data_IF_701538121995
#
_entry.id   IF_701538121995
#
_cell.length_a   1.000
_cell.length_b   1.000
_cell.length_c   1.000
_cell.angle_alpha   90.00
_cell.angle_beta   90.00
_cell.angle_gamma   90.00
#
_symmetry.space_group_name_H-M   'P 1'
#
loop_
_entity.id
_entity.type
_entity.pdbx_description
1 polymer ?
#
# COMPACT_ATOMS: atom_id res chain seq x y z
N UNK A 1 -10.18 -25.96 -14.27
CA UNK A 1 -10.25 -24.80 -14.54
C UNK A 1 -8.38 -24.23 -14.67
N UNK A 2 -8.44 -23.67 -16.17
CA UNK A 2 -7.08 -23.10 -16.37
C UNK A 2 -6.54 -22.12 -15.09
N UNK A 3 -5.09 -22.01 -15.44
CA UNK A 3 -4.80 -20.93 -14.47
C UNK A 3 -5.10 -20.00 -14.95
N UNK A 4 -5.30 -19.13 -15.98
CA UNK A 4 -5.93 -18.31 -16.49
C UNK A 4 -7.43 -17.84 -16.31
N UNK A 5 -8.18 -18.60 -16.30
CA UNK A 5 -9.26 -18.53 -15.19
C UNK A 5 -9.55 -18.05 -13.58
N UNK A 6 -8.62 -18.45 -13.43
CA UNK A 6 -8.69 -18.05 -11.74
C UNK A 6 -7.75 -17.11 -11.69
N UNK A 7 -6.93 -16.37 -12.50
CA UNK A 7 -6.54 -15.33 -12.46
C UNK A 7 -7.59 -14.30 -13.00
N UNK A 8 -8.57 -14.27 -13.75
CA UNK A 8 -9.38 -13.76 -14.49
C UNK A 8 -10.63 -13.80 -13.62
N UNK A 9 -10.95 -14.93 -12.71
CA UNK A 9 -12.03 -14.87 -11.44
C UNK A 9 -11.84 -13.53 -10.24
N UNK A 10 -10.48 -13.86 -9.87
CA UNK A 10 -9.85 -12.69 -8.93
C UNK A 10 -9.77 -11.75 -9.25
N UNK A 11 -9.56 -11.21 -10.28
CA UNK A 11 -9.34 -9.67 -11.05
C UNK A 11 -10.61 -9.22 -11.17
N UNK A 12 -11.76 -9.94 -11.43
CA UNK A 12 -13.04 -9.27 -11.72
C UNK A 12 -13.71 -8.88 -10.21
N UNK A 13 -13.52 -9.52 -8.91
CA UNK A 13 -13.93 -9.21 -7.68
C UNK A 13 -13.09 -8.15 -6.78
N UNK A 14 -11.38 -8.26 -7.18
CA UNK A 14 -11.11 -7.05 -7.10
C UNK A 14 -11.43 -6.20 -7.90
N UNK A 15 -11.87 -5.62 -9.20
CA UNK A 15 -12.82 -4.25 -10.23
C UNK A 15 -14.33 -4.16 -9.26
N UNK A 16 -14.76 -5.45 -8.65
CA UNK A 16 -16.06 -5.20 -8.10
C UNK A 16 -15.79 -4.03 -7.14
N UNK A 17 -14.60 -4.91 -5.74
CA UNK A 17 -14.85 -4.30 -4.88
C UNK A 17 -14.08 -2.37 -5.12
N UNK A 18 -13.11 -2.55 -6.28
CA UNK A 18 -13.01 -1.10 -6.47
C UNK A 18 -14.06 -0.64 -6.67
N UNK A 19 -14.94 -0.70 -7.58
CA UNK A 19 -16.23 0.01 -8.41
C UNK A 19 -17.24 0.09 -6.73
N UNK A 20 -17.49 -0.48 -6.19
CA UNK A 20 -18.05 -0.35 -5.24
C UNK A 20 -17.83 0.38 -3.89
N UNK A 21 -16.19 0.58 -3.78
CA UNK A 21 -15.61 1.58 -2.86
C UNK A 21 -15.65 3.00 -3.22
N UNK A 22 -15.92 3.34 -4.94
CA UNK A 22 -16.11 4.26 -5.54
C UNK A 22 -17.43 5.25 -5.23
N UNK A 23 -18.13 3.87 -5.29
CA UNK A 23 -19.10 3.65 -4.72
C UNK A 23 -19.87 4.17 -3.13
N UNK A 24 -18.88 4.39 -2.07
CA UNK A 24 -18.82 4.38 -0.47
C UNK A 24 -19.67 3.36 -0.18
N UNK A 25 -19.60 2.10 -0.86
CA UNK A 25 -20.63 0.92 -0.22
C UNK A 25 -19.37 -0.32 0.29
N UNK A 26 -19.05 0.25 1.37
CA UNK A 26 -17.93 -0.36 2.15
C UNK A 26 -18.41 -1.89 2.41
N UNK A 27 -19.57 -2.38 3.09
CA UNK A 27 -20.04 -3.95 2.88
C UNK A 27 -19.03 -4.11 1.85
N UNK A 28 -19.86 -3.94 0.91
CA UNK A 28 -19.36 -4.69 -0.85
C UNK A 28 -17.82 -4.67 -1.07
N UNK A 29 -17.02 -3.85 -0.71
CA UNK A 29 -15.57 -4.14 -0.45
C UNK A 29 -14.77 -4.47 0.01
N UNK A 30 -15.62 -4.93 1.15
CA UNK A 30 -15.00 -5.99 2.07
C UNK A 30 -15.13 -7.12 1.16
N UNK A 31 -16.84 -7.50 1.38
CA UNK A 31 -16.79 -9.11 0.45
C UNK A 31 -15.77 -9.05 -0.58
N UNK A 32 -15.97 -8.36 -1.60
CA UNK A 32 -15.51 -9.05 -2.68
C UNK A 32 -13.82 -8.87 -2.37
N UNK A 33 -13.70 -7.87 -1.83
CA UNK A 33 -11.92 -8.25 -1.56
C UNK A 33 -11.66 -9.36 -0.68
N UNK A 34 -12.79 -9.96 -0.14
CA UNK A 34 -12.30 -10.98 1.04
C UNK A 34 -12.54 -12.21 0.19
N UNK A 35 -13.86 -12.19 -0.48
CA UNK A 35 -13.52 -13.20 -1.89
C UNK A 35 -12.83 -13.50 -2.63
N UNK A 36 -12.19 -12.17 -3.14
CA UNK A 36 -11.00 -12.78 -4.10
C UNK A 36 -9.37 -13.02 -3.28
N UNK A 37 -9.30 -12.97 -1.60
CA UNK A 37 -8.37 -13.20 -1.46
C UNK A 37 -8.46 -14.65 -0.88
N UNK A 38 -9.36 -15.28 -0.42
CA UNK A 38 -9.99 -16.35 -0.03
C UNK A 38 -9.84 -17.21 -1.33
N UNK A 39 -10.30 -16.97 -2.74
CA UNK A 39 -10.03 -17.91 -3.29
C UNK A 39 -8.56 -17.91 -4.45
N UNK A 40 -7.95 -16.82 -4.11
CA UNK A 40 -6.40 -16.81 -4.98
C UNK A 40 -5.86 -17.82 -3.46
N UNK A 41 -5.93 -17.75 -2.91
CA UNK A 41 -5.35 -18.61 -1.56
C UNK A 41 -5.84 -20.16 -1.45
N UNK A 42 -6.79 -20.39 -1.92
CA UNK A 42 -7.46 -22.10 -2.54
C UNK A 42 -6.50 -22.29 -3.85
N UNK A 43 -6.42 -21.39 -4.62
CA UNK A 43 -5.72 -21.48 -6.00
C UNK A 43 -4.12 -21.75 -5.75
N UNK A 44 -3.92 -21.15 -4.83
CA UNK A 44 -2.08 -20.71 -4.32
C UNK A 44 -1.42 -20.03 -4.96
N UNK A 45 -2.31 -18.59 -5.63
CA UNK A 45 -2.22 -17.40 -6.24
C UNK A 45 -1.19 -16.48 -5.92
N UNK A 46 -0.05 -17.10 -5.51
CA UNK A 46 0.46 -15.92 -4.41
C UNK A 46 0.90 -14.43 -4.68
N UNK A 47 1.13 -14.07 -5.94
CA UNK A 47 1.23 -12.87 -6.57
C UNK A 47 0.07 -11.95 -6.05
N UNK A 48 -1.34 -13.49 -6.41
CA UNK A 48 -2.56 -12.47 -6.65
C UNK A 48 -3.06 -11.71 -5.02
N UNK A 49 -2.35 -12.38 -4.02
CA UNK A 49 -2.55 -12.46 -2.57
C UNK A 49 -1.82 -11.86 -2.04
N UNK A 50 -1.01 -11.22 -2.87
CA UNK A 50 0.10 -9.66 -2.26
C UNK A 50 -0.71 -8.77 -2.73
N UNK A 51 -0.71 -8.80 -3.91
CA UNK A 51 -2.11 -7.77 -4.85
C UNK A 51 -2.99 -7.28 -3.93
N UNK A 52 -3.65 -8.20 -3.22
CA UNK A 52 -5.27 -7.97 -2.87
C UNK A 52 -5.04 -7.36 -1.28
N UNK A 53 -3.53 -7.81 -0.73
CA UNK A 53 -3.36 -7.82 0.36
C UNK A 53 -2.81 -6.53 0.68
N UNK A 54 -2.06 -5.76 -0.62
CA UNK A 54 -1.69 -4.17 -0.37
C UNK A 54 -3.15 -3.65 -0.61
N UNK A 55 -4.58 -3.52 -1.39
CA UNK A 55 -5.74 -3.32 -1.97
C UNK A 55 -6.38 -3.27 -0.04
N UNK A 56 -6.18 -4.21 0.30
CA UNK A 56 -7.11 -4.49 1.60
C UNK A 56 -6.58 -3.69 2.87
N UNK A 57 -4.91 -3.75 2.99
CA UNK A 57 -3.94 -2.70 3.78
C UNK A 57 -4.39 -1.35 3.60
N UNK A 58 -4.50 -1.12 2.25
CA UNK A 58 -5.17 0.24 1.73
C UNK A 58 -6.40 0.81 2.34
N UNK A 59 -7.51 -0.26 2.11
CA UNK A 59 -8.63 0.42 2.55
C UNK A 59 -8.99 0.28 3.85
N UNK A 60 -8.55 -0.76 4.67
CA UNK A 60 -8.35 -0.53 6.56
C UNK A 60 -7.85 0.58 7.11
N UNK A 61 -6.88 0.82 6.50
CA UNK A 61 -5.72 2.33 6.52
C UNK A 61 -7.12 3.07 5.90
N UNK A 62 -7.32 3.32 5.66
CA UNK A 62 -8.43 5.01 5.13
C UNK A 62 -9.70 5.06 6.02
N UNK A 63 -10.35 3.49 6.26
CA UNK A 63 -11.26 3.76 7.31
C UNK A 63 -10.81 3.36 8.90
N UNK A 64 -9.16 4.09 8.89
CA UNK A 64 -8.63 4.18 10.64
C UNK A 64 -8.89 3.08 11.47
N UNK A 65 -8.87 1.84 10.59
CA UNK A 65 -8.63 0.31 10.98
C UNK A 65 -6.76 -0.10 11.20
N UNK A 66 -6.26 0.81 11.35
CA UNK A 66 -4.51 0.70 11.68
C UNK A 66 -4.14 -0.78 11.99
N UNK A 67 -4.25 -1.71 12.67
CA UNK A 67 -4.06 -3.12 13.24
C UNK A 67 -4.05 -3.70 12.10
N UNK A 68 -5.44 -3.84 11.37
CA UNK A 68 -5.84 -4.84 10.40
C UNK A 68 -5.39 -4.50 9.12
N UNK A 69 -4.98 -3.20 8.79
CA UNK A 69 -3.90 -2.90 7.71
C UNK A 69 -2.76 -2.97 7.74
N UNK A 70 -2.46 -3.03 8.81
CA UNK A 70 -0.68 -3.60 9.13
C UNK A 70 -0.64 -5.10 9.10
N UNK A 71 -2.11 -6.04 9.54
CA UNK A 71 -1.62 -7.46 9.80
C UNK A 71 -1.50 -7.93 7.88
N UNK A 72 -2.83 -7.07 6.97
CA UNK A 72 -2.89 -7.75 5.61
C UNK A 72 -1.73 -7.07 4.76
N UNK A 73 -1.33 -5.86 4.88
CA UNK A 73 0.05 -5.53 4.70
C UNK A 73 1.62 -6.42 4.94
N UNK A 74 1.44 -6.82 5.95
CA UNK A 74 2.93 -7.48 7.02
C UNK A 74 2.08 -9.11 5.99
N UNK A 75 1.40 -9.57 5.83
CA UNK A 75 1.60 -11.00 5.12
C UNK A 75 1.36 -10.73 3.60
N UNK A 76 1.17 -9.69 2.84
CA UNK A 76 1.45 -9.25 1.67
C UNK A 76 3.43 -9.62 1.37
N UNK A 77 3.76 -8.55 2.45
CA UNK A 77 5.13 -8.29 2.22
C UNK A 77 5.60 -9.48 2.55
N UNK A 78 5.10 -10.90 2.69
CA UNK A 78 5.68 -11.99 3.95
C UNK A 78 5.90 -13.10 2.73
N UNK A 79 4.75 -12.36 1.66
CA UNK A 79 5.19 -13.59 0.36
C UNK A 79 6.98 -13.61 -0.33
N UNK A 80 7.19 -13.95 -0.35
CA UNK A 80 8.20 -14.48 -1.48
C UNK A 80 7.92 -14.85 -2.59
N UNK A 81 7.51 -14.09 -3.73
CA UNK A 81 7.14 -13.86 -4.90
C UNK A 81 8.35 -13.51 -5.68
N UNK A 82 8.74 -14.33 -6.47
CA UNK A 82 9.75 -14.43 -7.47
C UNK A 82 9.07 -13.39 -8.84
N UNK A 83 9.76 -12.23 -9.62
CA UNK A 83 8.55 -11.29 -9.96
C UNK A 83 7.34 -10.82 -9.95
N UNK A 84 7.47 -10.56 -8.29
CA UNK A 84 6.27 -10.08 -8.20
C UNK A 84 6.59 -8.54 -8.64
N UNK A 85 5.40 -7.62 -9.17
CA UNK A 85 5.33 -6.85 -10.18
C UNK A 85 5.62 -5.61 -8.94
N UNK A 86 6.61 -4.81 -9.06
CA UNK A 86 7.25 -3.92 -8.60
C UNK A 86 6.49 -2.61 -8.02
N UNK A 87 5.70 -2.41 -8.66
CA UNK A 87 3.76 -1.47 -8.41
C UNK A 87 3.27 -2.76 -6.96
N UNK A 88 3.43 -3.41 -6.73
CA UNK A 88 2.80 -4.22 -5.61
C UNK A 88 3.80 -3.97 -4.42
N UNK A 89 5.12 -4.45 -4.62
CA UNK A 89 5.94 -4.14 -3.67
C UNK A 89 5.92 -3.10 -3.13
N UNK A 90 6.42 -2.08 -4.34
CA UNK A 90 6.34 -0.85 -3.53
C UNK A 90 5.36 -0.05 -2.44
N UNK A 91 4.21 -0.47 -3.58
CA UNK A 91 2.38 0.18 -2.84
C UNK A 91 2.66 -1.07 -1.17
N UNK A 92 2.47 -1.94 -1.18
CA UNK A 92 2.73 -2.68 0.36
C UNK A 92 3.15 -1.62 1.12
N UNK A 93 5.19 -0.94 0.62
CA UNK A 93 5.80 -1.30 1.39
C UNK A 93 5.10 0.76 2.12
N UNK A 94 4.93 1.46 0.88
CA UNK A 94 4.22 2.52 1.67
C UNK A 94 3.44 2.92 2.17
N UNK A 95 2.18 1.84 1.53
CA UNK A 95 0.89 1.83 2.36
C UNK A 95 1.18 1.34 4.05
N UNK A 96 2.23 0.38 4.00
CA UNK A 96 3.09 0.16 5.61
C UNK A 96 3.59 1.49 6.35
N UNK A 97 4.14 2.01 5.31
CA UNK A 97 5.13 2.98 6.12
C UNK A 97 3.81 4.24 6.35
N UNK A 98 2.85 4.14 5.90
CA UNK A 98 1.62 5.40 5.71
C UNK A 98 1.08 5.26 7.27
N UNK A 99 0.95 3.70 7.50
CA UNK A 99 -0.08 3.14 8.68
C UNK A 99 1.16 3.30 10.18
N UNK A 100 2.65 3.06 9.29
CA UNK A 100 3.42 2.79 10.57
C UNK A 100 3.18 4.46 11.38
N UNK A 101 3.42 5.52 10.34
CA UNK A 101 3.39 7.08 10.83
C UNK A 101 1.86 7.07 11.59
N UNK A 102 1.01 6.88 11.34
CA UNK A 102 -0.01 7.27 11.59
C UNK A 102 -0.09 6.49 13.04
N UNK A 103 0.58 5.31 13.10
CA UNK A 103 0.61 4.82 14.42
C UNK A 103 1.82 5.71 15.37
N UNK A 104 2.56 7.01 14.89
CA UNK A 104 3.57 7.69 15.57
C UNK A 104 4.77 6.84 15.58
N UNK A 105 4.80 5.79 14.83
CA UNK A 105 6.43 4.99 14.59
C UNK A 105 6.77 5.63 13.23
N UNK A 106 7.19 6.86 13.43
CA UNK A 106 8.10 7.53 12.34
C UNK A 106 9.41 7.07 11.86
N UNK A 107 10.35 6.76 12.74
CA UNK A 107 11.35 5.99 12.46
C UNK A 107 11.31 4.88 11.63
N UNK A 108 10.32 4.05 12.39
CA UNK A 108 10.33 2.76 11.01
C UNK A 108 9.94 3.09 9.54
N UNK A 109 8.85 3.78 9.76
CA UNK A 109 7.91 5.03 8.63
C UNK A 109 8.77 5.34 7.54
N UNK A 110 10.00 5.76 8.26
CA UNK A 110 11.10 6.26 7.03
C UNK A 110 11.94 5.62 6.36
N UNK A 111 11.94 4.66 7.58
CA UNK A 111 13.48 3.63 7.07
C UNK A 111 12.53 2.31 6.01
N UNK A 112 11.50 2.38 6.27
CA UNK A 112 10.68 1.60 5.12
C UNK A 112 10.10 2.47 3.88
N UNK A 113 10.14 3.68 4.16
CA UNK A 113 10.18 4.19 2.83
C UNK A 113 11.79 4.66 1.84
N UNK A 114 12.59 5.02 2.58
CA UNK A 114 13.79 4.56 2.16
C UNK A 114 14.46 3.36 1.41
N UNK A 115 13.79 2.28 2.08
CA UNK A 115 13.57 0.70 1.32
C UNK A 115 12.95 1.01 -0.01
N UNK A 116 11.79 1.59 -0.27
CA UNK A 116 10.86 1.47 -1.22
C UNK A 116 11.66 2.70 -2.07
N UNK A 117 11.94 3.49 -1.99
CA UNK A 117 12.99 4.36 -3.14
C UNK A 117 13.73 3.73 -3.59
N UNK A 118 14.34 2.94 -2.63
CA UNK A 118 15.74 2.23 -3.03
C UNK A 118 15.63 1.01 -4.31
N UNK A 119 14.56 0.48 -3.45
CA UNK A 119 13.96 -0.36 -4.66
C UNK A 119 13.50 -0.18 -6.15
N UNK A 120 13.02 0.72 -6.06
CA UNK A 120 12.31 1.77 -7.35
C UNK A 120 13.58 1.85 -8.38
N UNK A 121 14.55 2.76 -7.63
CA UNK A 121 15.45 2.50 -8.51
C UNK A 121 16.47 1.91 -8.98
N UNK A 122 16.62 0.64 -8.05
CA UNK A 122 17.37 -0.52 -8.43
C UNK A 122 16.52 -1.52 -9.52
N UNK A 123 15.31 -1.05 -9.39
CA UNK A 123 14.55 -1.85 -10.88
C UNK A 123 15.16 -1.39 -11.73
N UNK A 124 14.36 -0.31 -11.78
CA UNK A 124 15.07 0.93 -13.28
C UNK A 124 15.41 1.55 -13.75
N UNK A 125 16.87 1.18 -12.92
CA UNK A 125 18.42 2.20 -12.74
C UNK A 125 18.19 3.34 -13.18
N UNK A 126 17.10 3.96 -14.22
CA UNK A 126 17.14 5.39 -13.62
C UNK A 126 15.45 5.55 -13.75
N UNK A 127 14.88 7.20 -13.37
CA UNK A 127 13.92 7.11 -13.15
C UNK A 127 13.07 7.98 -14.78
N UNK A 128 14.32 8.09 -15.80
CA UNK A 128 13.87 8.22 -16.74
C UNK A 128 12.85 7.08 -17.36
N UNK A 129 13.48 5.66 -17.35
CA UNK A 129 13.27 4.06 -17.57
C UNK A 129 11.71 3.88 -16.96
N UNK A 130 11.13 4.48 -15.73
CA UNK A 130 10.06 3.99 -14.93
C UNK A 130 9.09 5.00 -15.32
N UNK A 131 8.04 4.29 -15.70
CA UNK A 131 6.48 4.43 -16.18
C UNK A 131 5.69 5.62 -15.45
N UNK A 132 5.61 6.63 -15.49
CA UNK A 132 4.86 8.06 -14.85
C UNK A 132 4.16 7.43 -13.83
N UNK A 133 3.39 6.33 -13.52
CA UNK A 133 2.92 5.96 -12.29
C UNK A 133 4.12 5.37 -10.95
N UNK A 134 5.10 4.76 -11.24
CA UNK A 134 5.99 4.58 -10.75
C UNK A 134 6.80 5.74 -10.11
N UNK A 135 7.23 6.87 -11.50
CA UNK A 135 8.11 8.34 -10.66
C UNK A 135 7.23 9.09 -10.10
N UNK A 136 5.55 8.92 -10.29
CA UNK A 136 4.40 9.57 -9.48
C UNK A 136 4.83 9.22 -7.80
N UNK A 137 4.89 7.40 -7.82
CA UNK A 137 4.93 6.63 -6.66
C UNK A 137 6.89 6.92 -6.00
N UNK A 138 7.45 7.13 -6.42
CA UNK A 138 8.88 7.62 -5.92
C UNK A 138 8.68 9.16 -5.46
N UNK A 139 8.48 10.25 -6.39
CA UNK A 139 8.15 11.47 -6.02
C UNK A 139 7.02 11.60 -4.93
N UNK A 140 6.41 10.85 -4.10
CA UNK A 140 4.85 10.47 -3.47
C UNK A 140 6.01 9.81 -1.70
N UNK A 141 7.20 8.81 -2.13
CA UNK A 141 7.75 8.43 -1.39
C UNK A 141 8.65 9.42 -0.70
N UNK A 142 9.77 10.06 -1.60
CA UNK A 142 9.92 10.79 -0.90
C UNK A 142 10.06 12.01 -0.21
N UNK A 143 8.09 12.35 -0.48
CA UNK A 143 7.65 13.78 -0.04
C UNK A 143 7.36 13.20 1.29
N UNK A 144 6.90 11.61 1.33
CA UNK A 144 6.32 11.02 3.11
C UNK A 144 7.93 11.12 3.94
N UNK A 145 8.77 10.91 2.96
CA UNK A 145 9.36 10.54 3.88
C UNK A 145 10.55 12.02 4.52
N UNK A 146 10.65 13.17 3.32
CA UNK A 146 11.13 14.10 3.86
C UNK A 146 9.62 14.58 5.46
N UNK A 147 8.40 14.77 4.97
CA UNK A 147 7.66 14.83 5.99
C UNK A 147 8.22 14.42 7.23
N UNK A 148 8.15 13.14 7.68
CA UNK A 148 8.67 12.30 8.61
C UNK A 148 9.63 12.56 9.33
N UNK A 149 10.41 12.94 8.29
CA UNK A 149 12.44 13.07 8.85
C UNK A 149 12.15 14.38 9.82
N UNK A 150 10.89 15.75 9.59
CA UNK A 150 11.25 16.53 10.30
C UNK A 150 10.37 15.96 11.74
N UNK A 151 9.48 15.12 11.82
CA UNK A 151 8.88 14.49 12.74
C UNK A 151 9.96 13.94 13.82
N UNK A 152 10.78 12.71 12.79
CA UNK A 152 11.85 13.14 13.76
C UNK A 152 12.78 13.16 14.48
N UNK A 153 13.34 14.52 13.64
CA UNK A 153 13.71 15.50 13.82
C UNK A 153 13.56 15.90 15.55
N UNK A 154 12.15 16.17 15.41
CA UNK A 154 11.16 16.76 16.99
C UNK A 154 11.26 16.00 17.88
N UNK A 155 11.40 14.59 17.57
CA UNK A 155 11.47 13.56 18.59
C UNK A 155 12.89 13.43 19.01
N UNK A 156 13.65 13.91 18.10
CA UNK A 156 15.05 13.96 18.81
C UNK A 156 15.44 15.48 19.20
N UNK A 157 15.07 16.23 19.33
CA UNK A 157 14.86 17.80 20.02
C UNK A 157 14.28 17.09 21.69
N UNK A 158 13.32 15.82 21.57
CA UNK A 158 12.63 15.55 23.16
C UNK A 158 11.12 16.00 22.84
N UNK A 159 11.20 16.38 21.73
CA UNK A 159 9.07 17.12 21.92
C UNK A 159 8.64 15.42 22.17
N UNK A 160 7.80 15.35 22.83
CA UNK A 160 6.96 14.30 23.25
C UNK A 160 6.43 13.76 21.90
N UNK A 161 5.54 12.72 21.63
CA UNK A 161 5.32 12.35 20.42
C UNK A 161 3.71 12.97 20.65
N UNK A 162 2.57 12.99 21.43
CA UNK A 162 1.80 13.19 21.81
C UNK A 162 1.33 14.67 20.93
N UNK A 163 2.66 15.35 20.97
CA UNK A 163 1.93 17.04 20.64
C UNK A 163 2.67 17.04 18.79
N UNK A 164 3.59 15.72 18.69
CA UNK A 164 3.95 15.67 17.01
C UNK A 164 2.81 15.57 16.34
N UNK A 165 1.62 16.49 15.26
CA UNK A 165 0.85 16.04 14.56
C UNK A 165 1.79 15.73 13.04
N UNK A 166 1.27 14.80 12.13
CA UNK A 166 1.64 14.69 10.73
C UNK A 166 0.94 14.57 10.13
N UNK A 167 0.18 15.66 9.68
CA UNK A 167 -0.84 15.56 8.53
C UNK A 167 -0.20 14.36 7.14
N UNK A 168 -0.84 12.94 7.25
CA UNK A 168 -0.05 12.05 6.21
C UNK A 168 -1.65 12.52 4.92
N UNK A 169 -0.89 13.14 4.00
CA UNK A 169 -1.94 13.34 2.60
C UNK A 169 -1.97 12.05 1.67
N UNK A 170 -2.90 11.34 1.78
CA UNK A 170 -3.21 10.31 1.22
C UNK A 170 -2.94 10.47 -0.51
N UNK A 171 -1.76 9.63 -0.80
CA UNK A 171 -1.90 9.56 -2.51
C UNK A 171 -3.19 8.56 -2.44
N UNK A 172 -3.72 9.00 -3.55
CA UNK A 172 -4.54 7.98 -4.63
C UNK A 172 -3.64 7.39 -5.57
N UNK A 173 -3.28 5.71 -6.09
CA UNK A 173 -2.11 5.71 -7.05
C UNK A 173 -3.20 5.21 -8.13
N UNK A 174 -4.62 5.63 -8.00
CA UNK A 174 -5.89 5.25 -9.16
C UNK A 174 -5.95 6.48 -9.24
N UNK A 175 -5.89 7.74 -9.92
CA UNK A 175 -6.16 8.86 -10.04
C UNK A 175 -7.64 8.95 -9.87
N UNK A 176 -8.05 8.31 -8.98
CA UNK A 176 -9.98 8.94 -8.55
C UNK A 176 -9.50 10.44 -7.44
N UNK A 177 -9.82 11.32 -7.99
CA UNK A 177 -9.35 12.47 -7.68
C UNK A 177 -11.05 12.59 -6.70
N UNK A 178 -10.84 12.88 -5.41
CA UNK A 178 -11.40 13.39 -4.47
C UNK A 178 -11.61 14.61 -4.49
N UNK A 179 -12.75 15.23 -5.04
CA UNK A 179 -13.05 15.98 -4.88
C UNK A 179 -13.64 16.20 -3.55
N UNK A 180 -13.36 17.54 -2.77
CA UNK A 180 -14.24 17.51 -1.62
C UNK A 180 -15.33 18.49 -1.62
#
# INVERSE_FOLDING_TARGET
MSFKEANQQVRLWMQLAWDAYAKKRLIQVFHYFHRALEYAEQQELAHEVAWICRDLGYVHARQGSLNQALDYLNKGLALHVDGLEIEIRAGLITNKASVLARLGSYRKAVALLDQGASLILTHYQNLSMAPSHMVLSYAGILRMAKDLRKAVALLDQGIRPDRIQVEIKGYSPYGHSENG
#
